data_IF_197513928126
#
_entry.id   IF_197513928126
#
_cell.length_a   1.000
_cell.length_b   1.000
_cell.length_c   1.000
_cell.angle_alpha   90.00
_cell.angle_beta   90.00
_cell.angle_gamma   90.00
#
_symmetry.space_group_name_H-M   'P 1'
#
loop_
_entity.id
_entity.type
_entity.pdbx_description
1 polymer ?
#
# COMPACT_ATOMS: atom_id res chain seq x y z
N UNK A 1 21.06 25.22 25.95
CA UNK A 1 21.03 26.16 26.63
C UNK A 1 21.14 27.48 26.05
N UNK A 2 20.36 28.62 25.90
CA UNK A 2 20.90 29.97 25.29
C UNK A 2 21.43 29.97 26.49
N UNK A 3 23.11 30.94 26.20
CA UNK A 3 23.62 30.71 26.71
C UNK A 3 23.37 32.31 27.58
N UNK A 4 23.68 32.46 28.60
CA UNK A 4 23.30 33.79 29.60
C UNK A 4 23.90 34.94 29.32
N UNK A 5 23.63 35.93 28.83
CA UNK A 5 24.84 37.28 28.12
C UNK A 5 25.26 37.43 29.16
N UNK A 6 26.60 37.34 29.15
CA UNK A 6 27.86 37.88 30.70
C UNK A 6 27.60 39.01 30.74
N UNK A 7 27.39 38.71 32.80
CA UNK A 7 26.95 40.09 32.74
C UNK A 7 28.45 41.42 33.04
N UNK A 8 27.96 42.67 32.82
CA UNK A 8 28.92 43.62 32.11
C UNK A 8 29.22 43.68 33.59
N UNK A 9 30.88 43.86 33.25
CA UNK A 9 31.60 44.43 34.17
C UNK A 9 31.54 46.24 34.46
N UNK A 10 31.46 46.40 35.72
CA UNK A 10 30.80 47.37 36.28
C UNK A 10 32.25 48.33 36.34
N UNK A 11 32.86 49.59 35.62
CA UNK A 11 33.86 49.93 36.30
C UNK A 11 33.63 51.51 36.96
N UNK A 12 34.39 51.91 37.51
CA UNK A 12 34.71 53.24 38.26
C UNK A 12 34.02 54.78 37.34
N UNK A 13 33.05 55.38 37.82
CA UNK A 13 32.12 56.27 36.92
C UNK A 13 31.70 55.66 35.98
N UNK A 14 30.73 54.59 35.38
CA UNK A 14 29.92 54.47 35.05
C UNK A 14 28.61 54.51 35.64
N UNK A 15 27.21 54.74 35.14
CA UNK A 15 26.27 54.42 35.64
C UNK A 15 25.37 53.86 34.78
N UNK A 16 24.46 53.29 35.85
CA UNK A 16 23.67 51.19 35.32
C UNK A 16 22.80 51.66 35.78
N UNK A 17 21.18 51.38 35.07
CA UNK A 17 20.01 51.54 35.30
C UNK A 17 19.43 49.94 34.55
N UNK A 18 18.64 49.59 36.16
CA UNK A 18 17.22 48.36 35.56
C UNK A 18 16.34 48.90 34.86
N UNK A 19 16.15 48.91 33.21
CA UNK A 19 15.48 49.20 32.42
C UNK A 19 14.69 48.58 31.97
N UNK A 20 13.57 49.02 31.66
CA UNK A 20 12.27 48.10 30.66
C UNK A 20 12.38 47.86 29.12
N UNK A 21 12.16 46.82 28.92
CA UNK A 21 12.73 46.95 27.36
C UNK A 21 11.18 46.10 26.59
N UNK A 22 10.05 47.25 26.13
CA UNK A 22 8.97 46.69 25.56
C UNK A 22 9.24 46.37 24.28
N UNK A 23 8.12 45.18 23.95
CA UNK A 23 7.59 44.94 22.70
C UNK A 23 7.52 45.98 21.52
N UNK A 24 7.94 45.94 20.33
CA UNK A 24 7.97 47.47 19.52
C UNK A 24 7.02 46.53 18.61
N UNK A 25 5.91 48.20 18.25
CA UNK A 25 4.92 47.91 17.45
C UNK A 25 5.04 47.61 16.43
N UNK A 26 5.15 46.94 15.41
CA UNK A 26 5.47 46.40 13.90
C UNK A 26 3.62 46.43 13.29
N UNK A 27 3.37 46.89 12.28
CA UNK A 27 2.32 46.87 11.40
C UNK A 27 2.49 45.59 10.39
N UNK A 28 1.33 45.05 10.48
CA UNK A 28 1.21 43.61 9.30
C UNK A 28 0.08 43.52 8.70
N UNK A 29 0.18 43.22 7.42
CA UNK A 29 -1.02 43.04 7.04
C UNK A 29 -1.78 41.28 7.22
N UNK A 30 -2.90 40.83 7.64
CA UNK A 30 -3.67 39.50 7.57
C UNK A 30 -4.99 39.90 6.86
N UNK A 31 -4.56 38.70 5.78
CA UNK A 31 -5.92 38.19 4.71
C UNK A 31 -6.73 37.28 5.58
N UNK A 32 -7.83 37.35 6.52
CA UNK A 32 -8.27 36.55 7.11
C UNK A 32 -9.33 36.24 6.26
N UNK A 33 -9.88 34.96 6.40
CA UNK A 33 -11.16 34.14 5.46
C UNK A 33 -12.23 34.82 6.50
N UNK A 34 -13.03 35.75 5.45
CA UNK A 34 -14.30 36.04 6.41
C UNK A 34 -15.78 35.18 5.95
N UNK A 35 -15.59 34.20 4.84
CA UNK A 35 -16.75 33.25 4.50
C UNK A 35 -15.86 32.24 3.79
N UNK A 36 -15.91 30.88 4.55
CA UNK A 36 -15.64 29.93 3.88
C UNK A 36 -16.30 29.27 2.39
N UNK A 37 -15.27 28.78 1.96
CA UNK A 37 -15.42 27.96 0.61
C UNK A 37 -16.97 26.62 0.42
N UNK A 38 -17.75 27.69 0.21
CA UNK A 38 -19.06 26.08 0.62
C UNK A 38 -19.62 25.59 -1.18
N UNK A 39 -19.56 24.15 -1.48
CA UNK A 39 -20.42 23.73 -2.77
C UNK A 39 -21.80 23.36 -2.47
N UNK A 40 -22.13 24.51 -3.95
CA UNK A 40 -23.52 24.48 -3.88
C UNK A 40 -23.56 23.40 -4.56
N UNK A 41 -24.35 22.18 -3.85
CA UNK A 41 -25.16 21.37 -5.01
C UNK A 41 -26.69 21.74 -5.63
N UNK A 42 -26.81 21.17 -6.73
CA UNK A 42 -27.99 21.27 -7.45
C UNK A 42 -28.61 20.26 -7.74
N UNK A 43 -29.45 19.44 -7.26
CA UNK A 43 -30.10 18.73 -7.91
C UNK A 43 -31.55 18.33 -8.72
N UNK A 44 -31.57 17.73 -10.13
CA UNK A 44 -32.09 17.89 -11.54
C UNK A 44 -33.41 16.51 -10.45
N UNK A 45 -34.07 16.69 -10.32
CA UNK A 45 -34.91 15.52 -9.92
C UNK A 45 -35.45 14.70 -11.36
N UNK A 46 -35.46 13.39 -10.82
CA UNK A 46 -36.04 12.33 -11.63
C UNK A 46 -37.14 12.68 -12.41
N UNK A 47 -37.29 12.45 -13.68
CA UNK A 47 -38.19 12.34 -14.37
C UNK A 47 -39.19 10.72 -14.89
N UNK A 48 -40.24 10.58 -14.27
CA UNK A 48 -41.25 9.52 -14.40
C UNK A 48 -41.79 9.45 -15.57
N UNK A 49 -42.25 8.89 -16.61
CA UNK A 49 -43.37 8.67 -17.39
C UNK A 49 -44.21 7.63 -17.35
N UNK A 50 -45.65 7.34 -17.62
CA UNK A 50 -46.39 6.38 -17.61
C UNK A 50 -46.19 5.65 -18.68
N UNK A 51 -45.55 4.12 -18.99
CA UNK A 51 -45.83 2.97 -19.96
C UNK A 51 -46.56 2.21 -19.59
N UNK A 52 -46.85 1.82 -20.67
CA UNK A 52 -47.87 0.21 -20.64
C UNK A 52 -46.61 -0.94 -21.14
N UNK A 53 -46.43 -1.98 -20.50
CA UNK A 53 -45.54 -2.92 -20.72
C UNK A 53 -46.02 -4.28 -20.31
N UNK A 54 -45.99 -5.14 -21.73
CA UNK A 54 -47.11 -6.09 -21.47
C UNK A 54 -46.04 -7.61 -20.84
N UNK A 55 -46.76 -7.53 -19.88
CA UNK A 55 -46.40 -8.77 -19.21
C UNK A 55 -47.03 -10.17 -19.34
N UNK A 56 -46.23 -11.05 -19.03
CA UNK A 56 -47.11 -12.49 -19.43
C UNK A 56 -48.07 -12.61 -18.20
N UNK A 57 -49.09 -13.05 -18.05
CA UNK A 57 -49.68 -13.32 -16.95
C UNK A 57 -50.09 -14.97 -17.33
N UNK A 58 -49.94 -15.19 -17.60
CA UNK A 58 -50.15 -16.59 -17.95
C UNK A 58 -49.21 -17.40 -19.04
N UNK A 59 -47.84 -18.06 -18.23
CA UNK A 59 -47.17 -18.52 -19.36
C UNK A 59 -47.95 -19.74 -20.36
N UNK A 60 -47.47 -19.31 -21.92
CA UNK A 60 -47.52 -20.72 -22.70
C UNK A 60 -47.17 -22.02 -22.34
N UNK A 61 -48.28 -23.08 -22.68
CA UNK A 61 -48.09 -24.37 -22.52
C UNK A 61 -47.95 -25.23 -24.10
N UNK A 62 -47.29 -26.57 -23.67
CA UNK A 62 -46.86 -27.35 -24.87
C UNK A 62 -47.84 -28.36 -24.36
N UNK A 63 -49.18 -28.95 -24.85
CA UNK A 63 -49.88 -30.02 -24.46
C UNK A 63 -49.66 -31.29 -26.14
N UNK A 64 -49.77 -32.26 -25.96
CA UNK A 64 -49.52 -33.25 -26.99
C UNK A 64 -50.79 -34.40 -26.82
N UNK A 65 -51.32 -34.33 -28.14
CA UNK A 65 -52.11 -35.35 -28.32
C UNK A 65 -51.41 -36.26 -29.11
N UNK A 66 -51.67 -37.33 -28.46
CA UNK A 66 -51.35 -38.83 -28.67
C UNK A 66 -52.56 -39.32 -30.19
N UNK A 67 -51.52 -39.45 -31.44
CA UNK A 67 -52.12 -40.66 -32.19
C UNK A 67 -51.92 -41.76 -31.80
N UNK A 68 -52.59 -42.95 -32.27
CA UNK A 68 -52.43 -44.08 -31.68
C UNK A 68 -51.82 -44.79 -32.80
N UNK A 69 -50.93 -45.83 -32.65
CA UNK A 69 -50.03 -46.67 -33.39
C UNK A 69 -50.48 -47.40 -34.52
N UNK A 70 -49.81 -47.46 -35.25
CA UNK A 70 -50.71 -48.73 -36.44
C UNK A 70 -49.42 -49.76 -36.76
N UNK A 71 -49.60 -51.47 -36.79
CA UNK A 71 -48.90 -52.08 -36.57
C UNK A 71 -49.12 -53.24 -38.09
N UNK A 72 -47.81 -53.80 -38.44
CA UNK A 72 -47.76 -54.38 -39.71
C UNK A 72 -46.91 -55.57 -39.35
N UNK A 73 -47.28 -56.73 -40.01
CA UNK A 73 -46.55 -57.91 -39.73
C UNK A 73 -45.38 -57.76 -40.88
N UNK A 74 -43.93 -57.95 -40.10
CA UNK A 74 -42.75 -58.40 -40.89
C UNK A 74 -41.94 -59.59 -40.48
N UNK A 75 -41.31 -60.13 -41.29
CA UNK A 75 -40.56 -61.48 -40.87
C UNK A 75 -39.14 -60.87 -40.46
N UNK A 76 -38.27 -61.29 -39.44
CA UNK A 76 -37.36 -61.01 -39.15
C UNK A 76 -36.64 -62.64 -38.44
N UNK A 77 -35.15 -62.20 -39.13
CA UNK A 77 -34.35 -63.77 -38.94
C UNK A 77 -33.67 -63.47 -37.42
N UNK A 78 -33.83 -63.87 -36.46
CA UNK A 78 -33.38 -63.50 -35.35
C UNK A 78 -32.18 -64.93 -34.63
N UNK A 79 -31.06 -64.63 -34.56
CA UNK A 79 -30.02 -65.20 -34.09
C UNK A 79 -30.39 -65.62 -32.20
N UNK A 80 -30.96 -66.94 -32.78
CA UNK A 80 -31.14 -67.50 -31.34
C UNK A 80 -30.17 -68.37 -30.54
N UNK A 81 -28.99 -68.38 -31.26
CA UNK A 81 -27.42 -69.17 -30.67
C UNK A 81 -26.02 -68.42 -31.37
N UNK A 82 -25.90 -67.29 -29.98
CA UNK A 82 -24.71 -66.54 -31.05
C UNK A 82 -23.70 -67.47 -31.18
N UNK A 83 -22.47 -66.90 -32.25
CA UNK A 83 -21.20 -68.12 -32.10
C UNK A 83 -20.50 -67.54 -31.15
N UNK A 84 -20.07 -68.76 -30.28
CA UNK A 84 -19.40 -69.35 -28.96
C UNK A 84 -18.04 -69.24 -29.60
N UNK A 85 -16.97 -68.53 -29.00
CA UNK A 85 -15.62 -69.15 -28.88
C UNK A 85 -15.11 -69.50 -27.39
N UNK A 86 -14.51 -70.40 -27.49
CA UNK A 86 -13.77 -71.29 -26.32
C UNK A 86 -12.51 -71.18 -26.63
N UNK A 87 -11.84 -70.31 -25.49
CA UNK A 87 -10.48 -70.29 -25.39
C UNK A 87 -9.62 -71.18 -24.53
N UNK A 88 -8.87 -72.22 -24.60
CA UNK A 88 -7.76 -72.97 -24.07
C UNK A 88 -6.76 -72.44 -23.82
N UNK A 89 -6.28 -72.79 -22.28
CA UNK A 89 -4.84 -72.05 -22.15
C UNK A 89 -4.07 -73.01 -22.34
N UNK A 90 -2.37 -72.17 -22.90
CA UNK A 90 -1.45 -73.31 -23.21
C UNK A 90 -0.56 -72.58 -22.49
N UNK A 91 0.18 -73.52 -21.11
CA UNK A 91 1.44 -72.97 -20.39
C UNK A 91 2.22 -72.28 -20.95
N UNK A 92 2.96 -71.33 -20.04
CA UNK A 92 4.49 -70.96 -20.80
C UNK A 92 5.63 -72.38 -20.12
N UNK A 93 6.98 -72.28 -20.72
CA UNK A 93 8.11 -73.06 -20.63
C UNK A 93 9.01 -72.48 -20.48
N UNK A 94 9.80 -72.87 -19.17
CA UNK A 94 11.21 -72.20 -18.61
C UNK A 94 12.14 -73.35 -18.93
N UNK A 95 13.13 -72.96 -19.53
CA UNK A 95 14.94 -73.80 -19.14
C UNK A 95 15.70 -73.29 -18.04
N UNK A 96 16.47 -73.82 -17.37
CA UNK A 96 17.19 -73.63 -16.74
C UNK A 96 18.80 -73.31 -17.15
N UNK A 97 19.43 -71.72 -16.99
CA UNK A 97 20.75 -71.12 -17.52
C UNK A 97 21.49 -70.65 -16.21
N UNK A 98 22.96 -70.99 -16.02
CA UNK A 98 23.86 -70.78 -15.04
C UNK A 98 24.54 -69.64 -15.43
N UNK A 99 24.36 -68.62 -14.44
CA UNK A 99 24.74 -67.24 -14.99
C UNK A 99 25.56 -66.79 -13.67
N UNK A 100 27.14 -66.48 -13.74
CA UNK A 100 28.09 -66.90 -12.62
C UNK A 100 27.65 -64.69 -12.64
N UNK A 101 27.61 -64.30 -11.50
CA UNK A 101 27.86 -62.94 -11.29
C UNK A 101 28.24 -62.39 -10.00
N UNK A 102 29.60 -61.51 -10.60
CA UNK A 102 30.55 -60.83 -9.56
C UNK A 102 29.60 -60.35 -8.87
N UNK A 103 29.83 -60.67 -7.08
CA UNK A 103 29.37 -60.14 -6.10
C UNK A 103 30.05 -58.40 -5.82
N UNK A 104 31.80 -58.49 -5.50
CA UNK A 104 32.73 -57.97 -4.95
C UNK A 104 33.67 -57.70 -6.06
N UNK A 105 34.52 -56.81 -6.75
CA UNK A 105 35.24 -56.95 -7.60
C UNK A 105 36.80 -57.34 -6.85
N UNK A 106 37.81 -57.33 -7.68
CA UNK A 106 39.18 -57.78 -6.85
C UNK A 106 39.97 -56.04 -6.71
N UNK A 107 39.92 -56.32 -5.33
CA UNK A 107 40.71 -54.87 -4.86
C UNK A 107 41.76 -55.01 -4.04
N UNK A 108 42.93 -53.97 -4.12
CA UNK A 108 44.20 -53.67 -3.33
C UNK A 108 44.35 -53.06 -2.29
N UNK A 109 44.24 -54.27 -1.15
CA UNK A 109 44.41 -52.75 0.01
C UNK A 109 45.84 -52.74 0.63
N UNK A 110 46.27 -51.36 1.02
CA UNK A 110 47.12 -51.47 1.86
C UNK A 110 47.52 -51.51 3.18
N UNK A 111 48.48 -52.81 3.87
CA UNK A 111 48.35 -53.33 5.00
C UNK A 111 49.80 -52.66 5.60
N UNK A 112 50.26 -52.22 6.64
CA UNK A 112 51.46 -51.60 7.18
C UNK A 112 52.78 -52.42 7.33
N UNK A 113 53.97 -52.16 6.75
CA UNK A 113 55.05 -53.61 6.63
C UNK A 113 56.48 -52.74 6.91
N UNK A 114 57.10 -53.43 6.82
CA UNK A 114 58.62 -53.21 7.79
C UNK A 114 59.41 -52.80 6.74
N UNK A 115 59.99 -51.66 6.17
CA UNK A 115 60.87 -51.99 4.93
C UNK A 115 62.05 -51.50 5.14
N UNK A 116 63.05 -52.18 4.10
CA UNK A 116 65.05 -51.60 4.28
C UNK A 116 64.91 -50.47 4.74
N UNK A 117 65.46 -50.00 5.81
CA UNK A 117 65.75 -48.22 5.79
C UNK A 117 65.01 -47.36 7.01
N UNK A 118 63.69 -47.79 7.87
CA UNK A 118 63.36 -47.87 8.60
C UNK A 118 63.31 -48.40 10.51
N UNK A 119 64.28 -48.82 10.08
CA UNK A 119 65.26 -49.33 11.29
C UNK A 119 66.13 -48.93 12.47
N UNK A 120 66.35 -47.24 11.81
CA UNK A 120 67.18 -46.65 12.91
C UNK A 120 66.38 -45.28 12.78
N UNK A 121 64.52 -44.74 12.68
CA UNK A 121 63.80 -43.57 12.20
C UNK A 121 62.84 -43.82 13.45
N UNK A 122 63.57 -43.97 14.86
CA UNK A 122 62.29 -43.74 15.73
C UNK A 122 61.66 -42.11 15.62
N UNK A 123 62.00 -41.39 15.45
CA UNK A 123 61.85 -40.18 15.25
C UNK A 123 61.37 -39.30 13.69
N UNK A 124 61.26 -40.34 12.84
CA UNK A 124 61.27 -39.54 11.24
C UNK A 124 59.83 -40.10 10.90
N UNK A 125 59.02 -40.49 11.84
CA UNK A 125 57.41 -40.80 11.21
C UNK A 125 56.77 -41.50 10.24
N UNK A 126 57.87 -41.85 9.58
CA UNK A 126 58.03 -42.55 7.88
C UNK A 126 56.86 -44.53 8.06
N UNK A 127 55.84 -44.40 7.93
CA UNK A 127 55.13 -45.96 8.02
C UNK A 127 55.19 -46.48 6.30
N UNK A 128 55.97 -47.30 6.30
CA UNK A 128 55.63 -48.39 4.97
C UNK A 128 54.53 -49.00 4.78
N UNK A 129 53.83 -49.42 3.98
CA UNK A 129 52.55 -49.87 3.57
C UNK A 129 52.69 -50.76 2.43
N UNK A 130 52.35 -52.21 2.49
CA UNK A 130 52.77 -52.85 1.59
C UNK A 130 51.39 -53.64 0.89
N UNK A 131 50.99 -53.34 -0.46
CA UNK A 131 49.75 -53.45 -1.11
C UNK A 131 49.80 -55.55 -1.12
N UNK A 132 48.40 -55.88 -0.86
CA UNK A 132 48.12 -57.43 -0.94
C UNK A 132 46.70 -57.05 -1.33
N UNK A 133 46.82 -58.02 -2.64
CA UNK A 133 44.84 -57.92 -3.52
C UNK A 133 44.32 -59.27 -2.80
N UNK A 134 42.94 -58.93 -2.92
CA UNK A 134 41.98 -59.24 -2.01
C UNK A 134 41.02 -60.04 -3.58
N UNK A 135 41.08 -61.14 -3.88
CA UNK A 135 40.31 -61.61 -4.91
C UNK A 135 39.07 -61.12 -5.17
N UNK A 136 38.22 -60.76 -6.56
CA UNK A 136 36.53 -60.63 -6.49
C UNK A 136 36.15 -62.01 -6.21
N UNK A 137 34.97 -61.57 -5.55
CA UNK A 137 34.28 -63.08 -5.40
C UNK A 137 32.63 -62.86 -6.27
N UNK A 138 33.19 -64.28 -6.88
CA UNK A 138 31.94 -64.54 -7.80
C UNK A 138 30.95 -66.05 -7.08
N UNK A 139 29.59 -65.78 -7.84
CA UNK A 139 28.70 -66.50 -7.70
C UNK A 139 27.55 -67.22 -8.50
N UNK A 140 27.61 -68.51 -8.95
CA UNK A 140 26.89 -68.86 -10.12
C UNK A 140 25.46 -69.02 -9.35
N UNK A 141 24.53 -68.43 -10.39
CA UNK A 141 23.13 -68.76 -10.38
C UNK A 141 22.43 -69.81 -11.31
N UNK A 142 21.42 -70.45 -10.56
CA UNK A 142 20.44 -71.19 -11.97
C UNK A 142 19.38 -70.10 -12.28
N UNK A 143 19.69 -69.52 -13.47
CA UNK A 143 18.04 -68.73 -13.63
C UNK A 143 17.10 -69.24 -14.68
N UNK A 144 16.10 -69.30 -14.51
CA UNK A 144 14.62 -69.86 -15.62
C UNK A 144 14.73 -69.33 -16.49
N UNK A 145 14.96 -69.09 -18.14
CA UNK A 145 14.69 -68.14 -19.05
C UNK A 145 13.63 -68.63 -19.61
N UNK A 146 12.53 -67.53 -19.70
CA UNK A 146 11.35 -68.01 -20.45
C UNK A 146 11.42 -68.70 -21.74
N UNK A 147 11.49 -69.86 -22.54
CA UNK A 147 11.49 -70.09 -23.60
C UNK A 147 9.97 -70.36 -24.76
N UNK A 148 9.02 -70.55 -23.89
CA UNK A 148 8.09 -70.35 -24.53
C UNK A 148 6.90 -69.77 -23.81
N UNK A 149 6.62 -68.08 -23.56
CA UNK A 149 5.03 -67.88 -22.92
C UNK A 149 3.96 -68.44 -23.00
N UNK A 150 3.16 -68.24 -21.94
CA UNK A 150 1.44 -68.76 -22.64
C UNK A 150 0.90 -68.07 -23.05
N UNK A 151 -0.02 -69.22 -23.79
CA UNK A 151 -0.47 -68.80 -25.51
C UNK A 151 -1.88 -69.43 -25.56
N UNK A 152 -3.16 -68.41 -25.97
CA UNK A 152 -4.59 -69.00 -25.94
C UNK A 152 -4.83 -70.02 -27.58
N UNK A 153 -5.42 -70.93 -27.07
CA UNK A 153 -6.03 -71.49 -28.68
C UNK A 153 -7.08 -71.25 -28.59
N UNK A 154 -7.83 -70.85 -29.51
CA UNK A 154 -9.40 -70.44 -29.81
C UNK A 154 -10.45 -71.68 -30.75
N UNK A 155 -11.63 -71.90 -29.83
CA UNK A 155 -12.05 -72.88 -31.05
C UNK A 155 -13.59 -72.42 -31.28
N UNK A 156 -14.42 -71.90 -32.24
CA UNK A 156 -15.52 -71.39 -32.68
C UNK A 156 -16.87 -72.11 -32.86
N UNK A 157 -17.74 -71.94 -32.39
CA UNK A 157 -18.53 -73.03 -32.75
C UNK A 157 -20.12 -72.00 -33.33
N UNK A 158 -20.43 -72.19 -34.72
CA UNK A 158 -20.90 -71.14 -35.87
C UNK A 158 -22.43 -70.61 -34.92
N UNK A 159 -23.05 -69.72 -35.38
CA UNK A 159 -24.53 -69.24 -34.54
C UNK A 159 -25.13 -69.99 -35.55
N UNK A 160 -26.29 -70.17 -34.78
CA UNK A 160 -27.52 -70.63 -35.36
C UNK A 160 -28.60 -69.18 -35.57
N UNK A 161 -29.45 -69.50 -36.58
CA UNK A 161 -30.57 -68.03 -36.62
C UNK A 161 -31.96 -69.57 -36.83
N UNK A 162 -32.96 -68.70 -36.29
CA UNK A 162 -34.65 -68.78 -36.42
C UNK A 162 -35.46 -67.86 -37.25
N UNK A 163 -36.25 -68.07 -37.98
CA UNK A 163 -37.14 -66.79 -38.92
C UNK A 163 -38.21 -66.77 -37.93
N UNK A 164 -38.42 -65.26 -37.20
CA UNK A 164 -39.71 -65.31 -36.48
C UNK A 164 -41.01 -64.32 -37.53
N UNK A 165 -42.31 -64.07 -37.20
CA UNK A 165 -43.06 -63.03 -37.83
C UNK A 165 -43.56 -62.45 -36.59
N UNK A 166 -43.21 -61.02 -36.62
CA UNK A 166 -43.22 -60.27 -35.38
C UNK A 166 -44.04 -59.05 -36.24
N UNK A 167 -45.28 -58.41 -34.94
CA UNK A 167 -45.92 -57.22 -35.60
C UNK A 167 -45.18 -56.12 -35.40
N UNK A 168 -44.05 -55.22 -35.85
CA UNK A 168 -43.82 -54.01 -35.97
C UNK A 168 -44.60 -53.07 -36.37
N UNK A 169 -44.45 -51.92 -35.75
CA UNK A 169 -45.21 -50.59 -35.48
C UNK A 169 -44.86 -50.30 -36.43
N UNK A 170 -45.88 -50.11 -37.86
CA UNK A 170 -46.13 -49.55 -38.82
C UNK A 170 -45.80 -47.85 -38.84
N UNK A 171 -46.75 -47.08 -38.21
CA UNK A 171 -46.83 -45.96 -37.92
C UNK A 171 -46.55 -45.48 -36.02
N UNK A 172 -45.29 -45.04 -35.78
CA UNK A 172 -45.54 -45.42 -34.20
C UNK A 172 -46.60 -44.00 -33.51
N UNK A 173 -46.83 -43.85 -32.79
CA UNK A 173 -48.10 -43.13 -31.90
C UNK A 173 -47.18 -41.98 -32.02
N UNK A 174 -47.81 -40.60 -32.39
CA UNK A 174 -47.02 -39.33 -32.46
C UNK A 174 -47.31 -38.50 -31.71
N UNK A 175 -47.10 -38.03 -30.73
CA UNK A 175 -47.50 -36.77 -29.91
C UNK A 175 -47.33 -35.70 -30.74
N UNK A 176 -48.98 -35.06 -31.53
CA UNK A 176 -48.77 -33.88 -32.30
C UNK A 176 -48.76 -32.65 -31.04
N UNK A 177 -47.93 -31.93 -30.78
CA UNK A 177 -48.01 -30.48 -30.31
C UNK A 177 -48.81 -29.40 -30.10
N UNK A 178 -49.57 -29.39 -29.87
CA UNK A 178 -50.85 -27.82 -29.43
C UNK A 178 -49.90 -27.08 -28.60
N UNK A 179 -49.37 -25.90 -29.33
CA UNK A 179 -49.16 -25.05 -28.41
C UNK A 179 -49.84 -23.68 -28.40
N UNK A 180 -50.26 -23.92 -27.23
CA UNK A 180 -51.33 -22.60 -26.26
C UNK A 180 -49.97 -21.50 -26.19
N UNK A 181 -50.67 -20.19 -26.61
CA UNK A 181 -49.99 -18.81 -26.73
C UNK A 181 -50.60 -18.29 -25.23
N UNK A 182 -49.06 -17.51 -24.86
CA UNK A 182 -49.16 -17.17 -23.68
C UNK A 182 -50.12 -16.36 -23.49
N UNK A 183 -50.86 -16.09 -22.86
CA UNK A 183 -52.03 -14.82 -21.87
C UNK A 183 -51.03 -13.56 -21.76
N UNK A 184 -51.36 -12.53 -22.54
CA UNK A 184 -50.84 -11.40 -21.76
C UNK A 184 -51.53 -10.43 -21.29
N UNK A 185 -51.15 -9.21 -20.67
CA UNK A 185 -52.24 -8.39 -19.73
C UNK A 185 -51.03 -7.53 -19.60
N UNK A 186 -51.43 -5.81 -20.02
CA UNK A 186 -51.01 -4.97 -20.38
C UNK A 186 -50.90 -4.20 -18.72
N UNK A 187 -50.14 -4.03 -18.17
CA UNK A 187 -49.48 -3.47 -16.55
C UNK A 187 -48.91 -1.92 -17.12
N UNK A 188 -49.35 -1.08 -16.33
CA UNK A 188 -49.08 0.56 -16.24
C UNK A 188 -47.97 0.30 -15.40
N UNK A 189 -47.32 0.98 -15.62
CA UNK A 189 -45.44 0.79 -15.30
C UNK A 189 -44.96 2.46 -15.41
N UNK A 190 -44.82 3.05 -14.17
CA UNK A 190 -43.75 4.47 -14.33
C UNK A 190 -42.01 3.56 -15.15
N UNK A 191 -41.77 4.41 -15.86
CA UNK A 191 -40.34 4.39 -16.47
C UNK A 191 -39.78 5.86 -16.41
N UNK A 192 -38.58 5.21 -16.01
CA UNK A 192 -37.65 6.42 -15.86
C UNK A 192 -36.80 6.83 -16.62
N UNK A 193 -36.95 7.60 -16.88
CA UNK A 193 -37.14 8.71 -18.72
C UNK A 193 -35.46 9.45 -18.60
N UNK A 194 -35.49 10.37 -16.96
CA UNK A 194 -34.46 11.03 -16.82
C UNK A 194 -33.56 10.23 -15.64
N UNK A 195 -32.44 9.63 -15.43
CA UNK A 195 -32.35 9.71 -13.60
C UNK A 195 -32.11 10.96 -13.28
N UNK A 196 -31.63 11.11 -11.72
CA UNK A 196 -31.76 12.33 -10.76
C UNK A 196 -30.03 12.49 -11.15
N UNK A 197 -29.60 13.89 -11.27
CA UNK A 197 -28.71 14.56 -11.95
C UNK A 197 -28.19 15.50 -10.54
N UNK A 198 -27.03 14.95 -10.06
CA UNK A 198 -26.27 16.30 -9.15
C UNK A 198 -25.11 17.13 -9.88
N UNK A 199 -25.35 18.35 -9.67
CA UNK A 199 -23.98 18.90 -9.98
C UNK A 199 -23.58 19.59 -9.02
N UNK A 200 -22.32 19.94 -9.01
CA UNK A 200 -21.79 21.09 -7.94
C UNK A 200 -20.87 21.98 -8.31
N UNK A 201 -21.02 23.08 -7.59
CA UNK A 201 -20.46 24.15 -8.47
C UNK A 201 -19.27 24.73 -6.81
N UNK A 202 -18.17 24.77 -6.61
CA UNK A 202 -17.61 25.62 -5.48
C UNK A 202 -17.92 26.75 -5.78
N UNK A 203 -18.13 27.59 -4.45
CA UNK A 203 -18.34 29.19 -4.19
C UNK A 203 -16.85 29.52 -3.51
N UNK A 204 -15.84 30.10 -4.09
CA UNK A 204 -14.52 30.34 -3.62
C UNK A 204 -15.24 31.33 -2.43
N UNK A 205 -14.10 31.05 -1.56
CA UNK A 205 -14.07 32.00 0.01
C UNK A 205 -14.04 33.45 -0.43
N UNK A 206 -14.61 33.80 0.83
CA UNK A 206 -14.51 35.40 0.60
C UNK A 206 -13.48 35.89 1.77
N UNK A 207 -12.32 36.60 1.40
CA UNK A 207 -11.15 37.32 2.63
C UNK A 207 -11.26 38.70 2.40
N UNK A 208 -10.59 38.94 3.79
CA UNK A 208 -10.94 40.31 3.96
C UNK A 208 -9.26 40.94 4.68
N UNK A 209 -8.64 41.65 3.83
CA UNK A 209 -7.62 42.41 4.60
C UNK A 209 -7.49 43.32 5.99
N UNK A 210 -7.05 42.83 6.55
CA UNK A 210 -7.18 43.61 8.10
C UNK A 210 -5.50 43.97 8.22
N UNK A 211 -5.37 45.23 8.72
CA UNK A 211 -4.13 45.86 9.41
C UNK A 211 -4.07 45.35 10.84
N UNK A 212 -2.96 44.81 11.12
CA UNK A 212 -2.89 44.07 12.53
C UNK A 212 -1.84 44.71 12.80
N UNK A 213 -1.46 45.78 14.48
CA UNK A 213 -0.31 45.57 14.96
C UNK A 213 0.14 44.79 15.66
N UNK A 214 1.17 44.17 15.30
CA UNK A 214 1.96 42.92 16.05
C UNK A 214 3.22 43.06 16.81
N UNK A 215 3.31 43.03 17.76
CA UNK A 215 4.42 43.17 18.90
C UNK A 215 5.87 42.38 18.55
N UNK A 216 6.91 43.07 17.99
CA UNK A 216 7.84 42.36 18.00
C UNK A 216 9.15 41.98 19.00
N UNK A 217 9.53 41.34 19.68
CA UNK A 217 10.37 40.79 20.88
C UNK A 217 9.15 40.70 21.99
N UNK A 218 9.99 40.19 23.14
CA UNK A 218 9.30 39.96 24.71
C UNK A 218 9.67 41.06 25.54
N UNK A 219 9.02 41.73 26.21
CA UNK A 219 9.02 42.15 27.77
C UNK A 219 10.13 41.71 28.48
N UNK A 220 10.92 42.76 28.72
CA UNK A 220 11.90 41.97 29.18
C UNK A 220 12.63 43.41 30.54
N UNK A 221 13.16 42.68 31.59
CA UNK A 221 14.00 43.73 32.49
C UNK A 221 16.00 43.45 31.62
N UNK A 222 16.08 44.84 31.65
CA UNK A 222 17.33 44.67 31.21
C UNK A 222 18.55 45.23 31.72
N UNK A 223 19.62 45.43 32.43
CA UNK A 223 20.70 46.46 32.63
C UNK A 223 21.75 47.10 31.68
N UNK A 224 21.21 48.53 31.61
CA UNK A 224 21.96 49.38 30.37
C UNK A 224 22.49 50.61 31.21
N UNK A 225 23.71 50.90 30.43
CA UNK A 225 24.72 52.17 31.00
C UNK A 225 23.40 53.20 30.88
N UNK A 226 23.82 54.08 31.85
CA UNK A 226 22.62 55.81 31.51
C UNK A 226 23.77 56.18 31.67
N UNK A 227 23.92 57.71 30.88
CA UNK A 227 24.85 59.14 31.48
C UNK A 227 24.12 59.12 33.03
N UNK A 228 25.77 59.39 33.51
CA UNK A 228 25.74 59.82 34.90
C UNK A 228 24.65 61.48 35.11
N UNK A 229 24.13 61.15 36.23
CA UNK A 229 23.53 62.84 36.49
C UNK A 229 24.27 64.10 36.52
N UNK A 230 26.09 63.75 37.27
CA UNK A 230 27.51 64.57 36.97
C UNK A 230 27.38 65.69 35.60
N UNK A 231 26.95 64.52 34.25
CA UNK A 231 27.50 64.83 32.68
C UNK A 231 26.09 65.31 32.22
N UNK A 232 24.65 65.14 33.12
CA UNK A 232 23.43 66.16 32.22
C UNK A 232 23.55 67.13 32.48
N UNK A 233 24.52 67.96 31.86
CA UNK A 233 24.39 69.51 31.38
C UNK A 233 22.74 70.17 30.69
N UNK A 234 23.20 71.29 30.98
CA UNK A 234 22.07 71.79 29.61
C UNK A 234 22.37 72.06 28.40
N UNK A 235 23.41 71.97 27.88
CA UNK A 235 23.48 71.58 26.17
C UNK A 235 23.34 70.04 25.94
N UNK A 236 23.77 69.10 26.57
CA UNK A 236 23.23 67.96 26.36
C UNK A 236 21.62 67.51 26.31
N UNK A 237 21.17 68.67 27.23
CA UNK A 237 19.57 68.46 27.34
C UNK A 237 18.90 69.31 26.33
N UNK A 238 19.27 70.54 26.00
CA UNK A 238 18.98 71.01 24.43
C UNK A 238 19.43 70.50 23.14
N UNK A 239 20.16 69.52 22.82
CA UNK A 239 20.29 68.58 22.16
C UNK A 239 19.28 67.91 22.09
N UNK A 240 19.13 67.28 22.74
CA UNK A 240 18.52 66.04 23.20
C UNK A 240 16.56 66.19 22.81
N UNK A 241 16.80 67.44 23.56
CA UNK A 241 15.35 67.94 23.26
C UNK A 241 15.22 68.53 21.73
N UNK A 242 15.93 68.96 21.20
CA UNK A 242 16.03 69.53 20.16
C UNK A 242 15.77 67.91 18.69
N UNK A 243 16.57 67.12 18.95
CA UNK A 243 16.42 65.80 18.68
C UNK A 243 15.20 65.03 18.87
N UNK A 244 14.82 64.99 19.88
CA UNK A 244 13.66 64.17 19.97
C UNK A 244 12.53 65.02 19.33
N UNK A 245 12.51 66.25 19.25
CA UNK A 245 11.15 66.92 18.47
C UNK A 245 11.48 67.19 16.91
N UNK A 246 12.48 66.67 16.45
CA UNK A 246 13.15 66.14 15.02
C UNK A 246 12.50 65.01 14.92
N UNK A 247 12.82 63.81 15.65
CA UNK A 247 12.33 62.73 15.94
C UNK A 247 10.50 62.23 15.86
N UNK A 248 9.82 63.86 16.05
CA UNK A 248 8.22 63.43 16.13
C UNK A 248 7.82 63.29 17.53
N UNK A 249 9.00 62.81 18.67
CA UNK A 249 8.52 62.90 19.83
C UNK A 249 8.99 64.60 20.36
N UNK A 250 7.72 65.20 21.08
CA UNK A 250 7.32 66.39 21.09
C UNK A 250 8.46 66.68 22.98
N UNK A 251 9.41 67.37 22.58
CA UNK A 251 9.71 67.04 24.10
C UNK A 251 9.06 68.35 25.39
N UNK A 252 8.73 69.46 24.80
CA UNK A 252 8.10 70.88 25.29
C UNK A 252 9.08 71.72 24.84
N UNK A 253 9.40 72.93 25.65
CA UNK A 253 10.06 73.80 25.28
C UNK A 253 11.42 72.91 25.49
N UNK A 254 12.21 73.93 24.47
CA UNK A 254 14.07 73.47 23.87
C UNK A 254 14.74 74.16 25.02
N UNK A 255 14.29 73.86 26.37
CA UNK A 255 15.25 75.00 26.93
C UNK A 255 16.04 74.26 27.98
N UNK A 256 16.60 73.19 28.03
CA UNK A 256 17.64 72.91 28.40
C UNK A 256 17.33 71.65 29.78
N UNK A 257 16.21 72.18 29.93
CA UNK A 257 15.72 71.30 31.84
C UNK A 257 14.99 69.99 31.29
N UNK A 258 15.99 68.79 32.04
CA UNK A 258 14.93 67.31 31.97
C UNK A 258 13.94 67.71 32.39
N UNK A 259 12.63 67.59 32.08
CA UNK A 259 11.30 68.16 33.05
C UNK A 259 10.69 67.11 32.58
N UNK A 260 9.49 67.01 33.26
CA UNK A 260 8.93 66.05 33.03
C UNK A 260 8.24 65.23 31.31
N UNK A 261 7.86 66.55 30.47
CA UNK A 261 7.75 66.36 28.97
C UNK A 261 9.03 66.05 28.47
N UNK A 262 9.91 66.30 28.38
CA UNK A 262 11.40 65.92 28.14
C UNK A 262 11.44 64.35 28.04
N UNK A 263 11.47 63.78 29.56
CA UNK A 263 11.56 62.35 29.71
C UNK A 263 10.16 61.65 29.57
N UNK A 264 8.84 62.46 28.90
CA UNK A 264 7.60 61.81 28.69
C UNK A 264 8.35 61.63 26.74
N UNK A 265 8.53 62.27 26.69
CA UNK A 265 9.09 62.03 24.50
C UNK A 265 10.22 61.31 24.53
N UNK A 266 11.01 60.94 25.58
CA UNK A 266 12.57 59.92 25.81
C UNK A 266 11.74 58.55 26.10
N UNK A 267 11.05 58.87 26.63
CA UNK A 267 10.64 56.89 27.03
C UNK A 267 9.06 56.49 25.69
N UNK A 268 8.62 57.40 24.91
CA UNK A 268 8.01 57.00 23.62
C UNK A 268 8.68 56.66 22.85
N UNK A 269 10.40 57.32 22.64
CA UNK A 269 11.51 57.23 21.49
C UNK A 269 11.80 56.15 22.00
N UNK A 270 12.42 55.54 23.23
CA UNK A 270 12.89 54.39 23.56
C UNK A 270 11.57 52.98 23.70
N UNK A 271 10.48 53.16 23.74
CA UNK A 271 9.25 52.37 23.18
C UNK A 271 9.32 51.95 22.05
N UNK A 272 9.45 53.09 20.85
CA UNK A 272 9.13 53.06 19.56
C UNK A 272 10.30 52.12 18.88
N UNK A 273 11.29 52.68 19.16
CA UNK A 273 12.81 51.58 19.06
C UNK A 273 13.29 50.57 19.59
N UNK A 274 12.25 49.85 20.58
CA UNK A 274 12.66 48.76 21.35
C UNK A 274 14.05 49.01 22.27
N UNK A 275 14.36 50.01 22.64
CA UNK A 275 14.98 50.46 23.67
C UNK A 275 14.52 50.14 24.82
N UNK A 276 15.37 50.50 26.06
CA UNK A 276 15.41 50.52 27.80
C UNK A 276 15.06 51.93 27.96
N UNK A 277 13.70 51.40 28.38
CA UNK A 277 12.46 53.20 28.84
C UNK A 277 12.75 53.08 30.15
N UNK A 278 12.91 54.79 30.49
CA UNK A 278 12.61 55.53 31.41
C UNK A 278 14.30 56.17 32.12
N UNK A 279 15.16 55.91 31.71
CA UNK A 279 16.35 57.09 31.79
C UNK A 279 17.14 57.38 30.51
N UNK A 280 17.83 58.18 29.98
CA UNK A 280 19.17 58.69 29.29
C UNK A 280 20.29 57.45 29.20
N UNK A 281 19.61 55.97 28.49
CA UNK A 281 20.64 54.81 28.28
C UNK A 281 21.46 55.52 27.28
N UNK A 282 23.20 54.72 27.51
CA UNK A 282 24.32 55.52 26.39
C UNK A 282 23.51 54.47 24.92
N UNK A 283 22.38 53.43 24.79
CA UNK A 283 22.08 53.25 23.67
C UNK A 283 20.94 54.32 22.87
N UNK A 284 20.60 54.69 23.83
CA UNK A 284 19.88 56.29 23.55
C UNK A 284 20.52 57.37 22.96
N UNK A 285 21.28 57.80 23.87
CA UNK A 285 22.26 58.92 23.43
C UNK A 285 22.94 58.27 21.59
N UNK A 286 23.24 57.19 21.62
CA UNK A 286 23.63 56.70 20.54
C UNK A 286 22.64 56.78 19.04
N UNK A 287 21.26 55.94 19.61
CA UNK A 287 20.35 56.44 18.74
C UNK A 287 19.72 57.53 18.33
N UNK A 288 20.00 58.44 18.73
CA UNK A 288 19.61 59.77 18.87
C UNK A 288 20.74 60.63 18.80
N UNK A 289 21.61 59.68 18.18
CA UNK A 289 23.33 60.62 17.74
C UNK A 289 23.75 62.29 18.91
N UNK A 290 23.45 61.84 20.22
CA UNK A 290 23.87 62.72 20.86
C UNK A 290 25.27 62.52 21.37
N UNK A 291 26.31 61.63 20.73
CA UNK A 291 27.37 61.46 20.95
C UNK A 291 28.76 62.60 21.34
#
# INVERSE_FOLDING_TARGET
MPVAPAEPVIQAGQCWVYAQVKPKPVQSTLDVVIKDSVNRISVTPAELQNGLTQVVTREGTRTYRIEPPTYRQVSERVEVRPEVKRYTVVPAVYEEHEQTVTLEEARTVLDPCRTAGTRYARESGVMAFCAREVPAQTRTLKTQVLVAPESVREDIEPAVFETVTRWVVDKPAQAVEVLLEPELAQLRVEQLVRPVQASQVVIAEKTQRLQVTRFDGEARIVSRQAVCDADIDEGLVRRLQSVLAQRGFPPGRIDGLLGRRTLAALMQFQEHGGLAVGALTLESVAALGLD
#
